data_IF_070779377274
#
_entry.id   IF_070779377274
#
_cell.length_a   1.000
_cell.length_b   1.000
_cell.length_c   1.000
_cell.angle_alpha   90.00
_cell.angle_beta   90.00
_cell.angle_gamma   90.00
#
_symmetry.space_group_name_H-M   'P 1'
#
loop_
_entity.id
_entity.type
_entity.pdbx_description
1 polymer ?
#
# COMPACT_ATOMS: atom_id res chain seq x y z
N UNK A 1 -6.31 19.09 -4.39
CA UNK A 1 -6.56 18.36 -5.43
C UNK A 1 -6.87 16.52 -4.68
N UNK A 2 -8.31 16.01 -4.63
CA UNK A 2 -8.42 14.72 -3.99
C UNK A 2 -7.52 13.46 -5.15
N UNK A 3 -6.98 12.78 -4.41
CA UNK A 3 -6.38 11.23 -5.25
C UNK A 3 -7.34 10.31 -4.57
N UNK A 4 -7.25 8.96 -5.67
CA UNK A 4 -7.50 7.55 -5.14
C UNK A 4 -6.73 7.00 -5.00
N UNK A 5 -6.62 5.95 -4.00
CA UNK A 5 -5.21 4.96 -4.07
C UNK A 5 -6.43 3.46 -4.45
N UNK A 6 -5.88 2.75 -5.35
CA UNK A 6 -6.09 1.37 -5.06
C UNK A 6 -5.20 0.79 -4.63
N UNK A 7 -5.57 -0.26 -3.50
CA UNK A 7 -4.65 -1.31 -2.46
C UNK A 7 -5.28 -2.43 -3.30
N UNK A 8 -3.71 -3.19 -4.41
CA UNK A 8 -4.15 -4.38 -4.61
C UNK A 8 -4.04 -5.88 -4.24
N UNK A 9 -5.11 -6.57 -3.75
CA UNK A 9 -4.44 -8.05 -3.30
C UNK A 9 -4.78 -8.52 -4.71
N UNK A 10 -3.86 -10.00 -4.24
CA UNK A 10 -4.75 -10.84 -5.74
C UNK A 10 -6.30 -11.05 -5.63
N UNK A 11 -7.23 -10.92 -4.62
CA UNK A 11 -8.18 -10.73 -4.50
C UNK A 11 -9.18 -9.61 -4.47
N UNK A 12 -8.28 -8.79 -4.18
CA UNK A 12 -10.07 -7.77 -4.35
C UNK A 12 -9.19 -6.42 -4.25
N UNK A 13 -9.85 -5.57 -4.22
CA UNK A 13 -9.42 -3.66 -4.68
C UNK A 13 -9.88 -2.98 -3.36
N UNK A 14 -9.50 -3.05 -3.14
CA UNK A 14 -9.71 -1.38 -1.71
C UNK A 14 -9.16 0.02 -2.12
N UNK A 15 -10.45 0.74 -2.13
CA UNK A 15 -10.55 2.03 -2.93
C UNK A 15 -10.22 3.35 -1.65
N UNK A 16 -9.18 3.60 -1.19
CA UNK A 16 -9.24 4.85 -0.79
C UNK A 16 -9.04 6.02 -1.42
N UNK A 17 -9.28 7.23 -0.53
CA UNK A 17 -9.46 8.31 -0.76
C UNK A 17 -8.80 9.77 -0.01
N UNK A 18 -8.00 10.09 -0.92
CA UNK A 18 -7.30 11.77 0.33
C UNK A 18 -6.96 12.97 -0.44
N UNK A 19 -6.13 13.72 0.34
CA UNK A 19 -5.77 14.93 -0.62
C UNK A 19 -4.46 15.43 -0.81
N UNK A 20 -4.35 16.00 -1.87
CA UNK A 20 -2.89 15.83 -2.01
C UNK A 20 -2.05 16.95 -1.31
N UNK A 21 -1.04 16.72 -1.14
CA UNK A 21 0.24 17.09 0.07
C UNK A 21 -0.77 16.73 1.20
N UNK A 22 -0.98 15.84 1.68
CA UNK A 22 -1.46 16.04 3.36
C UNK A 22 -0.83 13.83 3.43
N UNK A 23 0.18 14.00 4.13
CA UNK A 23 0.17 12.59 4.42
C UNK A 23 -0.89 11.07 4.58
N UNK A 24 -0.77 10.25 3.39
CA UNK A 24 -1.69 9.27 3.67
C UNK A 24 -0.78 8.10 4.24
N UNK A 25 -1.47 7.48 5.10
CA UNK A 25 -0.91 6.32 6.29
C UNK A 25 -2.00 5.07 5.91
N UNK A 26 -1.49 4.04 5.97
CA UNK A 26 -2.13 2.96 5.19
C UNK A 26 -1.51 1.39 5.75
N UNK A 27 -2.58 1.34 6.85
CA UNK A 27 -2.54 0.10 7.77
C UNK A 27 -2.60 -1.21 7.32
N UNK A 28 -2.40 -2.27 7.09
CA UNK A 28 -2.60 -3.59 6.10
C UNK A 28 -2.02 -5.34 7.01
N UNK A 29 -2.97 -5.51 7.85
CA UNK A 29 -2.93 -6.75 8.81
C UNK A 29 -3.04 -8.05 7.11
N UNK A 30 -1.34 -8.32 7.48
CA UNK A 30 -1.37 -9.44 6.49
C UNK A 30 -1.71 -10.92 6.69
N UNK A 31 -2.05 -12.13 6.45
CA UNK A 31 -2.42 -13.36 6.71
C UNK A 31 -1.44 -14.29 7.10
N UNK A 32 -0.18 -13.19 6.16
CA UNK A 32 1.13 -14.28 6.05
C UNK A 32 1.87 -14.15 7.12
N UNK A 33 2.06 -16.13 7.54
CA UNK A 33 2.85 -16.42 8.88
C UNK A 33 4.67 -16.16 8.58
N UNK A 34 4.98 -15.27 7.86
CA UNK A 34 6.19 -14.52 8.00
C UNK A 34 5.80 -12.86 6.76
N UNK A 35 6.51 -11.92 8.09
CA UNK A 35 6.57 -10.48 7.27
C UNK A 35 8.11 -10.37 7.03
N UNK A 36 8.88 -11.30 7.53
CA UNK A 36 9.97 -10.36 7.25
C UNK A 36 10.71 -10.23 5.50
N UNK A 37 9.97 -10.91 4.42
CA UNK A 37 10.53 -10.45 2.99
C UNK A 37 9.07 -9.19 2.43
N UNK A 38 8.53 -8.89 2.95
CA UNK A 38 7.08 -8.05 2.45
C UNK A 38 8.09 -6.79 1.65
N UNK A 39 7.75 -6.70 0.58
CA UNK A 39 7.52 -5.32 0.01
C UNK A 39 6.14 -4.21 -0.31
N UNK A 40 6.62 -3.36 -0.01
CA UNK A 40 5.15 -2.73 -0.42
C UNK A 40 5.60 -1.32 -1.97
N UNK A 41 5.21 -1.15 -2.75
CA UNK A 41 5.13 -0.03 -3.75
C UNK A 41 4.58 -0.06 -4.15
N UNK A 42 4.57 1.71 -4.27
CA UNK A 42 3.20 2.81 -4.58
C UNK A 42 3.61 3.64 -5.77
N UNK A 43 2.47 3.10 -6.80
CA UNK A 43 2.49 3.66 -8.04
C UNK A 43 1.51 4.71 -8.54
N UNK A 44 2.35 5.60 -9.25
CA UNK A 44 1.04 6.48 -9.74
C UNK A 44 1.02 6.40 -11.53
N UNK A 45 0.26 5.80 -11.95
CA UNK A 45 -0.12 5.51 -13.46
C UNK A 45 1.34 3.65 -13.29
N UNK A 46 2.44 4.39 -13.56
CA UNK A 46 3.55 3.58 -13.97
C UNK A 46 4.75 3.85 -13.36
N UNK A 47 4.74 5.10 -12.71
CA UNK A 47 5.99 6.15 -11.83
C UNK A 47 5.89 5.49 -10.36
N UNK A 48 7.15 5.07 -9.83
CA UNK A 48 7.16 4.46 -8.58
C UNK A 48 6.99 5.94 -7.97
N UNK A 49 6.56 6.01 -6.40
CA UNK A 49 6.55 7.19 -5.97
C UNK A 49 7.29 7.08 -4.04
N UNK A 50 7.71 8.01 -4.21
CA UNK A 50 8.48 7.58 -2.38
C UNK A 50 7.72 7.70 -1.82
N UNK A 51 8.20 6.26 -1.01
CA UNK A 51 6.94 5.69 0.34
C UNK A 51 8.27 4.74 0.97
N UNK A 52 7.78 5.04 2.21
CA UNK A 52 8.14 4.09 3.69
C UNK A 52 7.51 3.01 3.85
N UNK A 53 7.49 2.13 4.05
CA UNK A 53 7.30 0.74 4.60
C UNK A 53 7.76 0.36 6.26
N UNK A 54 6.85 0.29 7.12
CA UNK A 54 7.16 -0.65 8.48
C UNK A 54 6.56 -2.02 8.63
N UNK A 55 7.76 -2.34 9.33
CA UNK A 55 6.77 -3.85 9.62
C UNK A 55 6.16 -3.50 11.16
N UNK A 56 5.43 -3.26 11.34
CA UNK A 56 5.04 -3.28 12.98
C UNK A 56 4.80 -4.24 13.99
N UNK A 57 4.63 -5.53 13.69
CA UNK A 57 4.64 -6.53 13.85
C UNK A 57 4.19 -7.94 12.55
N UNK A 58 4.59 -9.12 13.09
CA UNK A 58 4.36 -10.50 12.49
C UNK A 58 3.51 -10.22 11.30
N UNK A 59 2.23 -10.03 12.05
CA UNK A 59 0.84 -9.89 10.95
C UNK A 59 0.69 -8.44 10.12
N UNK A 60 1.23 -7.03 10.33
CA UNK A 60 0.82 -5.93 10.60
C UNK A 60 1.68 -5.14 9.95
N UNK A 61 1.67 -4.29 8.55
CA UNK A 61 2.71 -3.59 7.95
C UNK A 61 1.95 -1.66 8.21
N UNK A 62 2.74 -0.76 8.03
CA UNK A 62 1.97 0.09 7.65
C UNK A 62 2.97 1.09 6.84
N UNK A 63 2.00 1.33 5.63
CA UNK A 63 3.00 2.47 4.83
C UNK A 63 2.91 3.86 4.48
N UNK A 64 3.25 4.27 4.21
CA UNK A 64 3.11 6.06 4.55
C UNK A 64 3.64 6.72 2.93
N UNK A 65 3.13 7.50 2.70
CA UNK A 65 3.35 8.00 1.41
C UNK A 65 2.84 9.62 1.29
N UNK A 66 2.91 10.49 0.64
CA UNK A 66 2.91 12.21 0.76
C UNK A 66 2.38 12.63 -1.03
N UNK A 67 1.15 11.99 -1.56
CA UNK A 67 0.70 12.35 -2.74
C UNK A 67 1.36 13.69 -3.54
N UNK A 68 1.82 13.62 -3.95
CA UNK A 68 2.67 15.17 -4.94
C UNK A 68 0.87 15.97 -5.72
N UNK A 69 0.73 14.81 -6.78
CA UNK A 69 -0.32 14.83 -7.89
C UNK A 69 -1.80 14.22 -7.19
N UNK A 70 -3.16 15.11 -8.24
CA UNK A 70 -3.93 14.17 -8.01
C UNK A 70 -4.04 13.30 -9.18
N UNK A 71 -4.76 11.73 -8.97
CA UNK A 71 -4.78 10.58 -9.64
C UNK A 71 -5.01 9.50 -8.88
N UNK A 72 -4.69 8.04 -9.43
CA UNK A 72 -5.09 7.23 -9.20
C UNK A 72 -3.58 6.19 -9.21
N UNK A 73 -3.46 6.06 -7.31
CA UNK A 73 -2.30 5.58 -6.77
C UNK A 73 -2.53 4.04 -7.00
N UNK A 74 -1.45 3.52 -7.33
CA UNK A 74 -1.37 2.07 -7.03
C UNK A 74 -0.41 1.45 -5.95
N UNK A 75 -0.69 0.42 -5.06
CA UNK A 75 -0.22 0.03 -3.74
C UNK A 75 0.04 -1.16 -4.36
N UNK A 76 1.08 -2.06 -4.64
CA UNK A 76 1.63 -3.20 -4.71
C UNK A 76 2.11 -4.31 -3.78
N UNK A 77 1.79 -5.03 -2.85
CA UNK A 77 2.44 -5.26 -1.84
C UNK A 77 2.76 -6.98 -2.38
N UNK A 78 3.41 -7.63 -2.24
CA UNK A 78 4.12 -8.83 -2.56
C UNK A 78 5.12 -9.19 -0.84
N UNK A 79 5.86 -10.68 -0.89
CA UNK A 79 6.44 -11.44 -0.08
C UNK A 79 7.17 -12.36 -1.13
N UNK A 80 8.31 -12.01 -0.87
CA UNK A 80 9.18 -13.27 -2.43
C UNK A 80 9.02 -13.00 -3.57
N UNK A 81 8.34 -11.75 -4.33
CA UNK A 81 7.93 -10.83 -5.48
C UNK A 81 6.87 -11.82 -5.82
N UNK A 82 5.86 -12.72 -4.46
CA UNK A 82 4.22 -13.05 -5.22
C UNK A 82 3.71 -12.19 -4.68
N UNK A 83 2.41 -11.57 -5.05
CA UNK A 83 1.55 -11.22 -4.80
C UNK A 83 0.89 -11.47 -3.47
N UNK A 84 0.91 -10.65 -2.07
CA UNK A 84 0.28 -11.36 -0.85
C UNK A 84 -1.64 -11.31 -1.61
N UNK A 85 -2.00 -12.65 -0.60
CA UNK A 85 -3.88 -12.82 -0.85
C UNK A 85 -3.71 -12.50 0.65
N UNK A 86 -5.14 -11.96 0.78
CA UNK A 86 -5.67 -12.00 1.83
C UNK A 86 -5.78 -10.90 2.74
N UNK A 87 -5.36 -9.67 2.21
CA UNK A 87 -4.75 -8.50 3.00
C UNK A 87 -6.30 -8.07 3.78
N UNK A 88 -5.59 -7.06 4.75
CA UNK A 88 -7.05 -6.29 5.52
C UNK A 88 -6.61 -4.97 5.59
N UNK A 89 -7.50 -4.12 5.10
CA UNK A 89 -6.84 -2.56 5.27
C UNK A 89 -8.09 -1.95 6.45
N UNK A 90 -6.83 -1.31 7.74
CA UNK A 90 -7.46 -0.95 9.04
C UNK A 90 -7.53 0.63 8.95
#
# INVERSE_FOLDING_TARGET
SPYLIQVKDSNDKHLLSGLTNTPCVIQIHTKSTSNSQIRAVVLLDTVQIPSTMTIINDNLIRINFTPKEPGFYLVNISNRDKPITGINII
#
